data_IF_043697778001
#
_entry.id   IF_043697778001
#
_cell.length_a   1.000
_cell.length_b   1.000
_cell.length_c   1.000
_cell.angle_alpha   90.00
_cell.angle_beta   90.00
_cell.angle_gamma   90.00
#
_symmetry.space_group_name_H-M   'P 1'
#
loop_
_entity.id
_entity.type
_entity.pdbx_description
1 polymer ?
#
# COMPACT_ATOMS: atom_id res chain seq x y z
N UNK A 1 27.86 30.30 -10.19
CA UNK A 1 27.82 29.20 -11.15
C UNK A 1 27.08 28.42 -10.62
N UNK A 2 26.03 28.14 -10.55
CA UNK A 2 25.38 26.95 -10.58
C UNK A 2 25.70 25.96 -11.34
N UNK A 3 26.67 25.46 -12.29
CA UNK A 3 26.84 24.73 -13.19
C UNK A 3 26.03 22.89 -13.06
N UNK A 4 24.84 23.23 -13.28
CA UNK A 4 23.88 21.79 -12.87
C UNK A 4 22.49 22.06 -13.44
N UNK A 5 22.12 23.24 -13.35
CA UNK A 5 20.17 23.56 -13.20
C UNK A 5 20.59 24.71 -14.15
N UNK A 6 20.10 24.83 -15.22
CA UNK A 6 19.81 25.66 -15.75
C UNK A 6 18.35 25.46 -16.55
N UNK A 7 17.34 25.73 -16.05
CA UNK A 7 15.85 26.41 -16.47
C UNK A 7 15.67 26.04 -18.19
N UNK A 8 14.88 24.99 -18.12
CA UNK A 8 14.90 23.77 -19.37
C UNK A 8 13.84 23.39 -19.52
N UNK A 9 13.46 23.07 -21.01
CA UNK A 9 12.07 21.93 -21.58
C UNK A 9 11.97 20.83 -20.81
N UNK A 10 12.97 20.26 -20.10
CA UNK A 10 13.21 19.20 -18.84
C UNK A 10 13.16 19.62 -17.45
N UNK A 11 12.94 20.77 -16.97
CA UNK A 11 13.54 21.60 -16.02
C UNK A 11 12.20 22.92 -15.44
N UNK A 12 11.37 22.56 -15.94
CA UNK A 12 10.27 23.64 -16.35
C UNK A 12 9.78 24.36 -14.72
N UNK A 13 9.03 24.85 -14.38
CA UNK A 13 8.34 25.63 -13.56
C UNK A 13 7.44 24.70 -13.20
N UNK A 14 7.25 24.16 -12.01
CA UNK A 14 7.28 22.70 -11.33
C UNK A 14 6.05 22.61 -11.49
N UNK A 15 4.70 22.71 -12.33
CA UNK A 15 3.39 22.70 -11.92
C UNK A 15 2.31 21.55 -13.36
N UNK A 16 1.29 21.64 -13.40
CA UNK A 16 0.79 20.45 -14.30
C UNK A 16 0.99 21.31 -15.34
N UNK A 17 0.61 22.25 -15.59
CA UNK A 17 0.25 23.26 -16.92
C UNK A 17 1.71 23.33 -17.60
N UNK A 18 2.74 23.14 -17.22
CA UNK A 18 3.91 23.11 -17.52
C UNK A 18 5.20 21.81 -18.02
N UNK A 19 3.90 20.62 -17.54
CA UNK A 19 4.41 19.68 -17.26
C UNK A 19 5.16 18.91 -18.65
N UNK A 20 6.48 17.89 -18.90
CA UNK A 20 7.14 17.67 -20.26
C UNK A 20 5.82 17.01 -20.84
N UNK A 21 5.98 16.75 -21.77
CA UNK A 21 5.13 16.01 -22.91
C UNK A 21 5.91 15.06 -23.66
N UNK A 22 5.27 14.04 -23.55
CA UNK A 22 5.86 12.40 -23.94
C UNK A 22 4.93 12.02 -25.20
N UNK A 23 5.84 12.45 -26.38
CA UNK A 23 5.03 12.88 -27.80
C UNK A 23 4.64 11.46 -28.51
N UNK A 24 5.80 10.58 -27.75
CA UNK A 24 5.65 9.08 -28.57
C UNK A 24 6.07 8.06 -27.72
N UNK A 25 5.62 7.04 -27.54
CA UNK A 25 6.49 5.75 -26.46
C UNK A 25 6.80 4.82 -27.42
N UNK A 26 7.84 4.15 -26.69
CA UNK A 26 8.22 4.50 -25.53
C UNK A 26 9.37 6.23 -25.84
N UNK A 27 9.34 6.52 -24.10
CA UNK A 27 9.64 8.25 -24.78
C UNK A 27 10.96 7.83 -23.53
N UNK A 28 12.46 8.28 -24.32
CA UNK A 28 13.56 8.55 -22.65
C UNK A 28 13.49 10.02 -22.26
N UNK A 29 13.92 10.17 -21.37
CA UNK A 29 13.96 11.79 -20.93
C UNK A 29 15.25 11.49 -20.19
N UNK A 30 16.45 12.37 -20.29
CA UNK A 30 17.66 12.56 -19.96
C UNK A 30 17.04 13.96 -18.72
N UNK A 31 17.13 13.98 -17.84
CA UNK A 31 16.80 15.34 -16.86
C UNK A 31 18.23 15.27 -15.54
N UNK A 32 17.54 16.45 -15.00
CA UNK A 32 18.51 16.79 -13.51
C UNK A 32 17.46 17.14 -12.64
N UNK A 33 17.08 16.42 -11.67
CA UNK A 33 16.09 16.82 -10.66
C UNK A 33 17.09 18.27 -9.48
N UNK A 34 16.66 19.49 -9.33
CA UNK A 34 17.16 20.27 -9.10
C UNK A 34 16.31 20.93 -7.72
N UNK A 35 17.02 21.35 -6.57
CA UNK A 35 16.65 21.20 -5.22
C UNK A 35 15.95 22.64 -5.15
N UNK A 36 15.86 23.35 -6.12
CA UNK A 36 14.62 24.79 -6.58
C UNK A 36 13.31 24.46 -7.66
N UNK A 37 13.12 23.27 -7.81
CA UNK A 37 12.06 22.60 -8.43
C UNK A 37 11.05 21.96 -7.68
N UNK A 38 10.65 22.96 -6.82
CA UNK A 38 9.30 22.65 -6.26
C UNK A 38 8.40 23.32 -6.70
N UNK A 39 7.65 21.98 -6.90
CA UNK A 39 6.31 21.96 -7.26
C UNK A 39 4.87 22.78 -6.40
N UNK A 40 4.45 23.90 -7.19
CA UNK A 40 3.62 24.90 -6.61
C UNK A 40 2.24 23.72 -6.26
N UNK A 41 2.01 22.60 -6.73
CA UNK A 41 1.15 21.75 -6.48
C UNK A 41 1.45 20.56 -5.62
N UNK A 42 2.18 19.84 -5.57
CA UNK A 42 2.48 18.79 -4.79
C UNK A 42 3.40 19.22 -3.68
N UNK A 43 3.99 20.33 -3.59
CA UNK A 43 5.21 21.04 -2.11
C UNK A 43 5.90 20.24 -2.17
N UNK A 44 6.71 19.21 -3.35
CA UNK A 44 7.92 18.80 -3.23
C UNK A 44 8.86 19.33 -4.39
N UNK A 45 10.33 18.98 -4.45
CA UNK A 45 11.33 18.82 -5.63
C UNK A 45 11.20 17.83 -6.41
N UNK A 46 10.56 17.97 -7.28
CA UNK A 46 10.27 16.98 -8.57
C UNK A 46 10.10 17.92 -10.11
N UNK A 47 10.18 16.62 -11.18
CA UNK A 47 10.08 17.16 -12.27
C UNK A 47 8.54 16.10 -12.77
N UNK A 48 7.66 17.04 -13.26
CA UNK A 48 6.97 16.54 -14.50
C UNK A 48 6.38 16.05 -15.46
N UNK A 49 6.06 15.18 -15.79
CA UNK A 49 5.71 14.67 -16.96
C UNK A 49 4.05 14.39 -17.79
N UNK A 50 3.89 14.45 -18.64
CA UNK A 50 2.57 14.26 -19.34
C UNK A 50 2.88 12.82 -20.29
N UNK A 51 1.75 11.78 -20.43
CA UNK A 51 1.77 10.99 -21.13
C UNK A 51 0.20 10.50 -21.48
N UNK A 52 -0.12 10.50 -22.79
CA UNK A 52 -1.50 9.67 -22.99
C UNK A 52 -1.24 8.25 -23.43
N UNK A 53 -2.33 7.61 -23.21
CA UNK A 53 -1.98 5.79 -23.25
C UNK A 53 -3.23 5.78 -23.28
N UNK A 54 -3.11 4.67 -24.47
CA UNK A 54 -4.32 3.97 -25.75
C UNK A 54 -4.92 3.06 -24.63
N UNK A 55 -6.10 2.59 -25.11
CA UNK A 55 -7.00 2.03 -24.83
C UNK A 55 -6.38 0.64 -24.62
N UNK A 56 -6.50 -0.52 -23.63
CA UNK A 56 -6.20 -1.28 -23.76
C UNK A 56 -4.66 -1.48 -23.12
N UNK A 57 -4.54 -0.56 -22.94
CA UNK A 57 -2.53 -0.25 -22.85
C UNK A 57 -2.64 0.28 -21.30
N UNK A 58 -1.24 -0.08 -20.68
CA UNK A 58 -0.73 0.18 -19.42
C UNK A 58 0.56 0.84 -19.32
N UNK A 59 0.80 1.94 -19.06
CA UNK A 59 2.27 3.08 -18.42
C UNK A 59 3.25 2.28 -17.65
N UNK A 60 4.20 1.91 -18.22
CA UNK A 60 5.54 2.24 -17.09
C UNK A 60 6.36 3.35 -17.02
N UNK A 61 6.72 3.35 -16.02
CA UNK A 61 7.72 4.58 -16.00
C UNK A 61 8.81 3.59 -14.84
N UNK A 62 9.87 3.98 -15.57
CA UNK A 62 11.37 3.43 -14.61
C UNK A 62 12.48 4.88 -14.77
N UNK A 63 12.82 4.91 -13.79
CA UNK A 63 14.20 5.90 -13.73
C UNK A 63 15.34 5.20 -13.93
N UNK A 64 16.23 5.66 -14.12
CA UNK A 64 17.80 4.90 -13.95
C UNK A 64 18.84 5.97 -14.48
N UNK A 65 19.81 5.94 -13.45
CA UNK A 65 20.97 6.95 -12.81
C UNK A 65 21.71 7.16 -14.17
N UNK A 66 21.49 7.77 -15.38
CA UNK A 66 22.05 8.18 -16.28
C UNK A 66 23.45 7.55 -16.76
N UNK A 67 24.00 6.80 -16.28
CA UNK A 67 25.10 5.59 -16.48
C UNK A 67 24.39 4.17 -16.16
N UNK A 68 24.32 3.44 -17.25
CA UNK A 68 23.91 1.71 -17.72
C UNK A 68 23.98 1.37 -16.35
N UNK A 69 22.84 0.57 -16.05
CA UNK A 69 23.30 -0.49 -15.32
C UNK A 69 23.13 -0.17 -13.26
N UNK A 70 23.10 0.45 -13.12
CA UNK A 70 23.69 1.02 -11.55
C UNK A 70 23.26 2.12 -10.75
N UNK A 71 21.44 1.61 -10.18
CA UNK A 71 20.56 2.37 -9.24
C UNK A 71 21.22 2.87 -8.11
N UNK A 72 22.29 2.38 -7.82
CA UNK A 72 23.14 2.72 -6.99
C UNK A 72 23.41 3.98 -5.85
N UNK A 73 22.61 4.21 -5.28
CA UNK A 73 22.44 5.95 -4.39
C UNK A 73 21.66 6.67 -4.85
N UNK A 74 20.08 6.65 -5.63
CA UNK A 74 19.25 7.81 -5.52
C UNK A 74 18.39 7.41 -4.56
N UNK A 75 18.00 8.89 -4.16
CA UNK A 75 16.82 8.74 -3.26
C UNK A 75 15.59 9.37 -4.15
N UNK A 76 15.81 9.09 -5.20
CA UNK A 76 14.52 9.16 -6.01
C UNK A 76 13.49 8.49 -6.64
N UNK A 77 12.22 8.96 -6.33
CA UNK A 77 10.96 8.84 -6.49
C UNK A 77 10.23 8.60 -7.96
N UNK A 78 9.52 7.13 -8.31
CA UNK A 78 8.56 7.77 -9.32
C UNK A 78 7.35 7.33 -8.76
N UNK A 79 6.05 8.53 -9.45
CA UNK A 79 4.74 8.34 -9.03
C UNK A 79 4.09 8.35 -10.23
N UNK A 80 3.45 8.02 -10.47
CA UNK A 80 1.67 7.82 -11.42
C UNK A 80 0.57 8.50 -11.19
N UNK A 81 -0.18 9.17 -11.80
CA UNK A 81 -1.02 10.20 -11.44
C UNK A 81 -2.64 10.26 -12.53
N UNK A 82 -3.61 10.08 -11.97
CA UNK A 82 -4.09 10.53 -13.53
C UNK A 82 -4.64 11.69 -13.46
N UNK A 83 -5.57 12.25 -14.56
CA UNK A 83 -5.81 13.40 -14.51
C UNK A 83 -6.91 14.67 -13.75
N UNK A 84 -6.88 13.97 -12.64
CA UNK A 84 -7.52 14.43 -11.13
C UNK A 84 -6.58 14.30 -10.13
N UNK A 85 -5.37 13.93 -10.75
CA UNK A 85 -3.81 14.28 -9.67
C UNK A 85 -3.92 13.22 -8.76
N UNK A 86 -5.17 12.55 -8.53
CA UNK A 86 -5.37 11.11 -7.26
C UNK A 86 -3.79 10.21 -7.98
N UNK A 87 -3.07 10.32 -7.00
CA UNK A 87 -1.75 9.08 -6.92
C UNK A 87 -2.56 7.73 -6.84
N UNK A 88 -2.17 6.95 -8.54
CA UNK A 88 -2.96 5.86 -8.86
C UNK A 88 -1.52 4.81 -8.40
N UNK A 89 -0.10 4.85 -8.64
CA UNK A 89 1.07 4.15 -7.90
C UNK A 89 2.13 5.18 -7.73
N UNK A 90 2.48 5.05 -6.80
CA UNK A 90 4.02 5.05 -6.02
C UNK A 90 5.07 4.66 -5.62
N UNK A 91 6.11 4.11 -6.46
CA UNK A 91 7.49 2.89 -6.36
C UNK A 91 8.12 3.53 -5.90
N UNK A 92 8.99 3.80 -4.54
CA UNK A 92 10.20 3.61 -3.96
C UNK A 92 11.01 2.24 -3.66
N UNK A 93 11.93 2.71 -4.24
CA UNK A 93 12.90 0.88 -4.02
C UNK A 93 12.92 0.66 -2.22
N UNK A 94 12.34 -0.54 -2.65
CA UNK A 94 12.51 -1.37 -1.20
C UNK A 94 13.48 -2.65 -1.16
N UNK A 95 13.87 -3.00 -2.59
CA UNK A 95 15.06 -4.41 -2.62
C UNK A 95 16.75 -3.74 -2.52
N UNK A 96 16.81 -2.71 -2.62
CA UNK A 96 18.34 -2.62 -3.08
C UNK A 96 18.90 -2.68 -4.27
N UNK A 97 18.40 -3.33 -5.43
CA UNK A 97 18.90 -4.17 -6.57
C UNK A 97 18.22 -3.99 -7.36
N UNK A 98 16.62 -2.86 -7.61
CA UNK A 98 15.99 -2.77 -8.71
C UNK A 98 15.95 -1.17 -8.77
N UNK A 99 15.94 -0.85 -10.13
CA UNK A 99 15.42 0.40 -10.41
C UNK A 99 14.05 1.16 -10.05
N UNK A 100 14.15 2.45 -9.45
CA UNK A 100 12.55 2.63 -9.44
C UNK A 100 11.37 2.45 -10.67
N UNK A 101 10.82 1.70 -10.50
CA UNK A 101 9.55 1.11 -11.65
C UNK A 101 8.06 1.38 -11.04
N UNK A 102 7.22 2.85 -11.41
CA UNK A 102 6.07 2.76 -11.81
C UNK A 102 5.38 1.86 -12.33
N UNK A 103 4.03 1.17 -12.36
CA UNK A 103 3.29 0.60 -13.37
C UNK A 103 2.03 1.01 -13.14
N UNK A 104 1.05 2.01 -13.96
CA UNK A 104 -0.28 2.09 -13.70
C UNK A 104 -0.70 3.00 -14.77
N UNK A 105 -1.88 3.35 -14.66
CA UNK A 105 -2.75 4.21 -15.75
C UNK A 105 -3.08 3.15 -16.44
N UNK A 106 -4.15 2.40 -15.94
CA UNK A 106 -4.94 1.56 -16.65
C UNK A 106 -6.11 2.41 -17.81
N UNK A 107 -6.29 2.03 -18.88
CA UNK A 107 -7.23 2.58 -20.15
C UNK A 107 -7.00 3.93 -20.69
N UNK A 108 -7.88 4.25 -21.54
CA UNK A 108 -7.54 5.13 -22.52
C UNK A 108 -7.62 6.66 -22.07
N UNK A 109 -6.59 7.04 -21.86
CA UNK A 109 -6.30 8.46 -20.62
C UNK A 109 -4.93 9.50 -20.96
N UNK A 110 -5.45 10.71 -20.02
CA UNK A 110 -4.06 11.52 -19.64
C UNK A 110 -3.26 10.99 -18.12
N UNK A 111 -2.32 10.62 -18.19
CA UNK A 111 -1.41 10.17 -16.91
C UNK A 111 -0.26 11.20 -16.73
N UNK A 112 0.08 11.83 -15.27
CA UNK A 112 1.61 12.36 -15.23
C UNK A 112 2.00 11.56 -14.75
N UNK A 113 3.40 11.87 -14.75
CA UNK A 113 4.43 11.12 -14.27
C UNK A 113 5.38 11.78 -13.56
N UNK A 114 5.81 11.46 -12.10
CA UNK A 114 6.18 12.69 -11.10
C UNK A 114 7.55 11.97 -11.18
N UNK A 115 8.75 12.65 -11.50
CA UNK A 115 9.95 11.82 -10.66
C UNK A 115 10.41 13.24 -9.81
N UNK A 116 10.50 12.54 -8.37
CA UNK A 116 10.40 13.01 -7.24
C UNK A 116 11.59 12.70 -6.11
N UNK A 117 12.21 13.86 -5.00
CA UNK A 117 13.28 13.35 -4.23
C UNK A 117 12.58 13.01 -2.69
N UNK A 118 12.84 12.00 -1.80
CA UNK A 118 12.04 12.00 -0.70
C UNK A 118 12.38 12.79 0.74
N UNK A 119 13.98 13.07 0.69
CA UNK A 119 14.04 13.99 1.46
C UNK A 119 14.28 15.69 0.88
N UNK A 120 13.99 15.94 -0.24
CA UNK A 120 14.24 17.25 -1.30
C UNK A 120 15.86 17.04 -1.44
N UNK A 121 16.56 17.68 -2.18
CA UNK A 121 17.98 17.54 -2.50
C UNK A 121 18.68 18.63 -2.19
N UNK A 122 19.73 18.34 -1.98
CA UNK A 122 20.80 20.22 -1.91
C UNK A 122 21.80 19.68 -2.86
N UNK A 123 21.73 19.27 -3.48
CA UNK A 123 22.32 19.18 -4.96
C UNK A 123 21.69 18.45 -6.04
N UNK A 124 21.89 18.43 -7.13
CA UNK A 124 21.33 18.33 -8.30
C UNK A 124 21.47 16.76 -8.72
N UNK A 125 20.40 16.15 -9.11
CA UNK A 125 20.71 14.62 -9.28
C UNK A 125 19.99 14.20 -10.72
N UNK A 126 20.93 13.77 -11.58
CA UNK A 126 20.95 13.60 -12.41
C UNK A 126 20.43 12.09 -13.08
N UNK A 127 19.12 11.98 -13.84
CA UNK A 127 18.25 10.71 -14.04
C UNK A 127 18.00 10.35 -15.59
N UNK A 128 17.63 9.21 -15.66
CA UNK A 128 16.87 8.91 -17.27
C UNK A 128 15.72 7.93 -16.91
N UNK A 129 14.29 8.93 -16.99
CA UNK A 129 13.36 8.50 -17.11
C UNK A 129 12.92 7.95 -18.77
N UNK A 130 12.90 6.46 -18.39
CA UNK A 130 11.46 6.14 -19.51
C UNK A 130 10.28 5.67 -19.10
N UNK A 131 9.70 5.83 -20.28
CA UNK A 131 7.95 6.10 -20.43
C UNK A 131 7.92 5.04 -21.40
N UNK A 132 7.01 3.77 -20.96
CA UNK A 132 6.65 3.03 -22.06
C UNK A 132 4.78 2.73 -21.94
N UNK A 133 4.10 2.19 -22.59
CA UNK A 133 2.95 1.51 -22.88
C UNK A 133 3.43 0.31 -23.27
N UNK A 134 2.89 -0.66 -22.60
CA UNK A 134 2.51 -2.10 -22.75
C UNK A 134 1.03 -2.41 -23.06
N UNK A 135 0.55 -3.59 -23.93
CA UNK A 135 -0.84 -3.36 -24.21
C UNK A 135 -1.10 -5.09 -23.47
N UNK A 136 -2.49 -4.76 -22.96
CA UNK A 136 -2.79 -5.46 -21.71
C UNK A 136 -4.10 -5.97 -22.44
N UNK A 137 -4.75 -7.35 -22.18
CA UNK A 137 -5.91 -7.53 -22.60
C UNK A 137 -6.64 -7.67 -22.08
N UNK A 138 -7.81 -7.76 -21.52
CA UNK A 138 -8.91 -7.72 -20.79
C UNK A 138 -9.47 -9.22 -21.60
N UNK A 139 -9.37 -10.36 -20.87
CA UNK A 139 -9.54 -11.12 -21.60
C UNK A 139 -10.49 -12.09 -20.88
N UNK A 140 -11.82 -11.47 -19.59
CA UNK A 140 -12.77 -11.83 -19.09
C UNK A 140 -14.04 -11.04 -19.48
N UNK A 141 -13.27 -9.94 -20.26
CA UNK A 141 -14.19 -8.90 -20.27
C UNK A 141 -15.19 -7.89 -19.49
N UNK A 142 -14.37 -8.09 -18.38
CA UNK A 142 -15.65 -7.26 -16.92
C UNK A 142 -14.90 -5.51 -17.38
N UNK A 143 -13.99 -4.74 -18.31
CA UNK A 143 -13.47 -3.98 -18.09
C UNK A 143 -12.41 -3.37 -17.86
N UNK A 144 -11.71 -4.18 -16.59
CA UNK A 144 -10.36 -4.24 -15.93
C UNK A 144 -9.39 -4.65 -16.42
N UNK A 145 -7.81 -4.74 -16.99
CA UNK A 145 -6.92 -4.60 -17.62
C UNK A 145 -5.99 -5.88 -16.55
N UNK A 146 -5.64 -6.91 -17.03
CA UNK A 146 -5.07 -7.80 -16.01
C UNK A 146 -3.97 -7.43 -14.98
N UNK A 147 -3.92 -8.16 -13.95
CA UNK A 147 -2.84 -7.77 -12.90
C UNK A 147 -1.34 -8.08 -13.42
N UNK A 148 -1.82 -9.79 -14.40
CA UNK A 148 -0.18 -9.95 -15.09
C UNK A 148 0.61 -8.81 -15.95
N UNK A 149 -0.14 -8.24 -16.38
CA UNK A 149 0.51 -7.01 -16.93
C UNK A 149 0.83 -5.52 -16.19
N UNK A 150 0.29 -5.33 -14.91
CA UNK A 150 -0.05 -4.50 -14.34
C UNK A 150 -0.98 -3.88 -14.37
N UNK A 151 -2.57 -4.07 -14.81
CA UNK A 151 -3.40 -3.79 -13.93
C UNK A 151 -3.78 -4.32 -13.41
N UNK A 152 -5.62 -3.77 -12.76
CA UNK A 152 -6.12 -3.54 -11.01
C UNK A 152 -6.45 -4.80 -11.43
N UNK A 153 -7.08 -5.72 -12.16
CA UNK A 153 -7.51 -7.08 -12.46
C UNK A 153 -6.54 -8.08 -11.67
N UNK A 154 -7.05 -8.61 -10.76
CA UNK A 154 -6.57 -9.28 -9.48
C UNK A 154 -6.80 -11.16 -10.59
N UNK A 155 -8.10 -11.18 -11.07
CA UNK A 155 -8.34 -12.40 -11.84
C UNK A 155 -9.39 -12.37 -13.18
N UNK A 156 -8.02 -11.90 -14.35
CA UNK A 156 -8.77 -11.74 -15.20
C UNK A 156 -9.06 -13.06 -16.51
N UNK A 157 -9.86 -13.73 -15.69
CA UNK A 157 -10.66 -15.22 -16.31
C UNK A 157 -11.58 -15.44 -15.32
N UNK A 158 -12.53 -14.15 -15.08
CA UNK A 158 -13.58 -14.34 -14.13
C UNK A 158 -14.03 -12.98 -13.76
N UNK A 159 -14.96 -12.58 -15.13
CA UNK A 159 -15.53 -11.11 -14.95
C UNK A 159 -16.49 -10.63 -13.54
N UNK A 160 -16.69 -11.52 -12.49
CA UNK A 160 -17.33 -10.92 -11.41
C UNK A 160 -15.98 -10.98 -10.09
N UNK A 161 -14.86 -11.18 -10.66
CA UNK A 161 -13.70 -10.28 -9.46
C UNK A 161 -13.03 -9.58 -10.41
N UNK A 162 -12.75 -8.31 -9.80
CA UNK A 162 -12.02 -7.06 -10.16
C UNK A 162 -13.09 -5.77 -9.19
N UNK A 163 -12.21 -4.40 -9.66
CA UNK A 163 -11.89 -3.68 -9.04
C UNK A 163 -13.57 -3.11 -8.63
N UNK A 164 -13.78 -2.71 -7.03
CA UNK A 164 -15.37 -2.69 -6.82
C UNK A 164 -16.06 -4.17 -7.03
N UNK A 165 -15.73 -5.11 -7.22
CA UNK A 165 -16.75 -5.81 -6.94
C UNK A 165 -17.34 -6.23 -5.79
N UNK A 166 -18.68 -7.11 -5.18
CA UNK A 166 -19.01 -7.14 -4.11
C UNK A 166 -18.00 -8.29 -3.41
N UNK A 167 -17.62 -7.98 -2.38
CA UNK A 167 -16.64 -8.26 -1.35
C UNK A 167 -17.57 -9.83 -0.69
N UNK A 168 -17.57 -11.52 -0.72
CA UNK A 168 -17.73 -12.34 -0.19
C UNK A 168 -16.67 -12.47 1.08
N UNK A 169 -16.66 -11.80 2.18
CA UNK A 169 -15.51 -12.13 3.28
C UNK A 169 -15.63 -13.01 3.84
N UNK A 170 -13.96 -14.02 3.93
CA UNK A 170 -13.87 -14.56 5.26
C UNK A 170 -13.48 -15.97 3.96
N UNK A 171 -13.80 -15.81 2.27
CA UNK A 171 -14.07 -17.07 1.77
C UNK A 171 -12.47 -17.92 0.92
N UNK A 172 -11.52 -16.65 0.85
CA UNK A 172 -10.17 -16.81 0.66
C UNK A 172 -9.87 -16.22 -0.55
N UNK A 173 -10.82 -15.36 -0.95
CA UNK A 173 -10.74 -14.97 -2.46
C UNK A 173 -11.17 -13.54 -2.34
N UNK A 174 -9.76 -12.38 -2.91
CA UNK A 174 -10.19 -11.10 -2.58
C UNK A 174 -10.80 -11.07 -4.45
N UNK A 175 -12.35 -10.62 -4.42
CA UNK A 175 -13.10 -10.49 -5.01
C UNK A 175 -12.99 -9.00 -6.28
N UNK A 176 -12.61 -7.93 -4.67
CA UNK A 176 -12.76 -6.68 -5.51
C UNK A 176 -11.42 -6.51 -5.96
N UNK A 177 -10.42 -6.99 -5.77
CA UNK A 177 -8.93 -6.90 -6.10
C UNK A 177 -8.38 -5.27 -5.36
N UNK A 178 -8.79 -5.08 -4.36
CA UNK A 178 -7.62 -4.04 -3.63
C UNK A 178 -6.85 -4.58 -2.50
N UNK A 179 -6.39 -5.50 -2.97
CA UNK A 179 -5.38 -6.10 -2.31
C UNK A 179 -5.72 -7.47 -0.91
N UNK A 180 -6.75 -7.92 -0.06
CA UNK A 180 -7.10 -9.39 0.02
C UNK A 180 -8.40 -9.74 0.18
N UNK A 181 -8.33 -10.60 0.82
CA UNK A 181 -10.25 -10.97 1.27
C UNK A 181 -10.64 -10.56 2.42
N UNK A 182 -11.90 -9.91 2.75
CA UNK A 182 -12.52 -9.43 3.59
C UNK A 182 -12.48 -10.36 5.16
N UNK A 183 -12.20 -9.78 5.87
CA UNK A 183 -12.90 -10.65 7.07
C UNK A 183 -14.01 -11.07 7.41
N UNK A 184 -14.23 -11.54 8.37
CA UNK A 184 -15.52 -11.59 8.65
C UNK A 184 -16.38 -11.18 9.70
N UNK A 185 -16.86 -10.32 9.95
CA UNK A 185 -17.39 -9.61 11.52
C UNK A 185 -17.70 -9.99 12.18
N UNK A 186 -17.85 -11.22 12.77
CA UNK A 186 -17.91 -12.18 13.94
C UNK A 186 -17.19 -13.67 13.51
N UNK A 187 -16.30 -14.44 14.44
CA UNK A 187 -16.74 -16.14 14.37
C UNK A 187 -17.38 -16.27 15.29
N UNK A 188 -17.67 -17.65 15.49
CA UNK A 188 -18.96 -18.27 16.45
C UNK A 188 -18.89 -17.94 18.23
N UNK A 189 -18.90 -17.09 18.08
CA UNK A 189 -18.23 -16.62 20.19
C UNK A 189 -18.22 -15.18 20.16
N UNK A 190 -18.63 -14.69 21.52
CA UNK A 190 -17.76 -13.38 21.81
C UNK A 190 -16.42 -13.33 22.02
N UNK A 191 -15.97 -13.07 21.25
CA UNK A 191 -14.46 -12.41 21.48
C UNK A 191 -13.75 -11.75 22.53
N UNK A 192 -12.88 -12.05 23.51
CA UNK A 192 -12.54 -11.15 24.78
C UNK A 192 -11.04 -10.53 24.59
N UNK A 193 -10.54 -9.55 24.72
CA UNK A 193 -9.48 -9.16 25.00
C UNK A 193 -8.98 -9.98 26.31
N UNK A 194 -8.02 -10.81 25.98
CA UNK A 194 -7.46 -11.72 26.62
C UNK A 194 -5.81 -12.07 26.43
N UNK A 195 -4.85 -11.76 27.70
CA UNK A 195 -3.32 -11.16 27.50
C UNK A 195 -2.71 -11.12 26.54
N UNK A 196 -2.83 -9.53 26.24
CA UNK A 196 -2.83 -8.88 25.04
C UNK A 196 -1.11 -9.06 24.78
N UNK A 197 -0.30 -8.81 23.78
CA UNK A 197 0.97 -8.73 23.92
C UNK A 197 0.86 -7.22 23.65
N UNK A 198 1.52 -6.01 24.11
CA UNK A 198 1.73 -5.01 23.87
C UNK A 198 2.77 -4.42 22.71
N UNK A 199 2.78 -3.39 22.10
CA UNK A 199 3.55 -2.94 21.03
C UNK A 199 3.70 -1.42 20.67
N UNK A 200 4.72 -1.24 20.20
CA UNK A 200 4.68 0.21 20.12
C UNK A 200 5.36 0.81 18.24
N UNK A 201 4.74 1.99 17.68
CA UNK A 201 4.56 1.68 16.61
C UNK A 201 5.37 3.04 16.21
N UNK A 202 6.38 3.87 15.70
CA UNK A 202 6.74 4.91 15.45
C UNK A 202 6.12 5.33 13.92
N UNK A 203 5.72 6.68 13.90
CA UNK A 203 5.37 6.82 13.03
C UNK A 203 5.63 6.60 11.42
N UNK A 204 4.88 5.77 10.68
CA UNK A 204 5.11 5.59 8.82
C UNK A 204 5.57 6.78 8.55
N UNK A 205 6.30 6.46 7.11
CA UNK A 205 6.69 7.34 6.14
C UNK A 205 5.50 7.27 5.16
N UNK A 206 4.73 7.83 5.32
CA UNK A 206 3.71 7.74 3.92
C UNK A 206 4.31 7.56 2.40
N UNK A 207 5.42 8.02 2.74
CA UNK A 207 6.36 8.06 0.97
C UNK A 207 7.48 6.86 1.09
N UNK A 208 8.36 6.73 2.16
CA UNK A 208 8.92 5.24 2.18
C UNK A 208 8.71 4.26 2.32
N UNK A 209 7.30 3.84 2.93
CA UNK A 209 6.08 2.56 2.88
C UNK A 209 6.02 2.72 4.75
N UNK A 210 5.06 2.05 5.20
CA UNK A 210 4.48 1.94 6.32
C UNK A 210 5.87 1.17 7.45
N UNK A 211 5.33 1.62 8.47
CA UNK A 211 6.57 0.96 9.88
C UNK A 211 5.23 -0.22 10.19
N UNK A 212 5.67 -1.52 10.11
CA UNK A 212 5.14 -2.69 10.54
C UNK A 212 5.88 -3.56 11.72
N UNK A 213 4.99 -4.40 12.77
CA UNK A 213 5.12 -4.89 14.25
C UNK A 213 4.62 -6.26 12.95
N UNK A 214 5.51 -7.44 13.02
CA UNK A 214 5.20 -8.93 12.44
C UNK A 214 5.27 -9.77 13.36
N UNK A 215 3.98 -10.19 13.93
CA UNK A 215 3.53 -11.54 14.45
C UNK A 215 2.98 -13.02 13.92
N UNK A 216 3.53 -14.36 14.69
CA UNK A 216 3.48 -15.25 13.73
C UNK A 216 2.33 -15.90 15.09
N UNK A 217 1.47 -17.09 14.55
CA UNK A 217 0.30 -18.02 14.98
C UNK A 217 0.59 -19.10 14.37
N UNK A 218 0.85 -20.41 14.82
CA UNK A 218 0.53 -22.02 14.82
C UNK A 218 -1.13 -22.06 14.73
N UNK A 219 -1.99 -21.94 13.50
CA UNK A 219 -3.25 -22.47 13.47
C UNK A 219 -3.28 -24.08 12.66
N UNK A 220 -4.57 -24.55 13.04
CA UNK A 220 -4.50 -25.76 11.61
C UNK A 220 -5.80 -25.52 10.56
N UNK A 221 -5.82 -26.56 10.07
CA UNK A 221 -6.71 -25.77 9.52
C UNK A 221 -8.57 -26.24 9.61
N UNK A 222 -8.86 -24.87 9.03
CA UNK A 222 -10.34 -24.66 9.70
C UNK A 222 -10.87 -24.32 11.17
N UNK A 223 -9.57 -24.02 11.66
CA UNK A 223 -10.18 -23.51 12.68
C UNK A 223 -10.27 -21.32 12.71
N UNK A 224 -11.82 -21.15 13.90
CA UNK A 224 -11.51 -19.99 13.95
C UNK A 224 -10.58 -18.90 14.80
N UNK A 225 -9.80 -18.02 14.16
CA UNK A 225 -9.05 -17.06 14.29
C UNK A 225 -10.06 -15.32 14.64
N UNK A 226 -9.87 -14.77 15.77
CA UNK A 226 -10.34 -13.72 16.43
C UNK A 226 -8.90 -13.27 16.86
N UNK A 227 -8.87 -12.18 15.95
CA UNK A 227 -8.00 -10.77 15.99
C UNK A 227 -8.58 -9.68 16.62
N UNK A 228 -8.00 -9.60 17.63
CA UNK A 228 -8.13 -7.64 17.86
C UNK A 228 -6.94 -7.02 18.32
N UNK A 229 -7.01 -5.73 17.82
CA UNK A 229 -5.89 -4.74 17.97
C UNK A 229 -6.70 -3.71 18.44
N UNK A 230 -5.95 -2.88 19.35
CA UNK A 230 -6.37 -2.04 20.04
C UNK A 230 -5.61 -0.68 20.36
N UNK A 231 -6.06 0.21 20.55
CA UNK A 231 -5.06 1.42 21.27
C UNK A 231 -5.56 2.26 22.22
N UNK A 232 -7.04 1.85 22.33
CA UNK A 232 -7.59 2.65 24.09
C UNK A 232 -8.20 4.15 23.27
N UNK A 233 -7.66 4.82 23.90
CA UNK A 233 -7.42 6.13 23.47
C UNK A 233 -6.48 6.89 22.74
N UNK A 234 -5.80 5.79 22.72
CA UNK A 234 -4.41 6.37 21.84
C UNK A 234 -4.26 6.98 20.46
N UNK A 235 -3.24 7.40 20.30
CA UNK A 235 -3.69 7.90 18.86
C UNK A 235 -2.97 7.34 17.64
N UNK A 236 -2.95 6.38 17.83
CA UNK A 236 -2.16 4.73 16.58
C UNK A 236 -3.81 4.81 15.77
N UNK A 237 -3.73 5.84 14.61
CA UNK A 237 -4.39 5.13 13.27
C UNK A 237 -4.12 3.45 13.15
N UNK A 238 -4.37 2.65 13.42
CA UNK A 238 -3.83 1.14 13.43
C UNK A 238 -4.81 0.54 11.97
N UNK A 239 -3.40 0.11 11.34
CA UNK A 239 -4.09 -1.17 10.51
C UNK A 239 -3.23 -2.35 10.37
N UNK A 240 -4.03 -3.14 10.23
CA UNK A 240 -3.87 -4.61 10.39
C UNK A 240 -4.00 -5.79 9.23
N UNK A 241 -2.90 -6.06 9.20
CA UNK A 241 -3.25 -7.41 7.59
C UNK A 241 -2.62 -8.44 8.09
N UNK A 242 -3.12 -9.33 7.58
CA UNK A 242 -3.28 -10.95 8.41
C UNK A 242 -2.99 -12.05 6.82
N UNK A 243 -1.86 -11.85 6.56
CA UNK A 243 -1.48 -13.07 5.70
C UNK A 243 -1.40 -14.67 6.24
N UNK A 244 -2.07 -15.17 5.04
CA UNK A 244 -2.58 -16.83 5.54
C UNK A 244 -1.38 -17.39 4.77
N UNK A 245 -1.70 -18.58 5.23
CA UNK A 245 -0.27 -19.70 5.02
C UNK A 245 -0.07 -19.83 3.53
N UNK A 246 -0.91 -19.38 2.53
CA UNK A 246 -0.60 -19.35 0.88
C UNK A 246 -0.04 -17.91 0.27
N UNK A 247 0.28 -16.72 1.51
CA UNK A 247 0.44 -15.32 1.63
C UNK A 247 -0.55 -14.93 0.83
N UNK A 248 -2.25 -15.23 0.70
CA UNK A 248 -3.17 -14.55 0.56
C UNK A 248 -3.33 -13.25 2.02
N UNK A 249 -3.57 -11.97 1.56
CA UNK A 249 -3.66 -10.93 3.02
C UNK A 249 -4.97 -11.43 2.84
N UNK A 250 -5.36 -11.04 3.98
CA UNK A 250 -6.67 -10.36 4.39
C UNK A 250 -6.58 -9.52 5.47
N UNK A 251 -7.60 -8.46 5.05
CA UNK A 251 -8.04 -7.11 6.16
C UNK A 251 -9.33 -7.11 6.36
N UNK A 252 -9.73 -6.48 7.49
CA UNK A 252 -11.01 -5.35 7.91
C UNK A 252 -11.57 -4.24 7.50
N UNK A 253 -12.61 -4.47 6.54
CA UNK A 253 -12.93 -3.07 6.17
C UNK A 253 -13.50 -1.94 7.35
N UNK A 254 -13.24 -1.50 7.22
CA UNK A 254 -13.53 0.17 7.94
C UNK A 254 -13.38 1.39 6.70
N UNK A 255 -14.83 2.00 7.12
CA UNK A 255 -14.70 3.30 5.94
C UNK A 255 -13.41 4.35 5.92
N UNK A 256 -12.66 4.02 6.42
CA UNK A 256 -11.18 5.23 6.62
C UNK A 256 -10.07 4.58 5.84
N UNK A 257 -10.17 2.79 5.67
CA UNK A 257 -8.83 1.71 5.31
C UNK A 257 -8.00 1.79 6.50
N UNK A 258 -8.93 1.87 7.55
CA UNK A 258 -8.02 1.62 9.08
C UNK A 258 -8.95 0.19 9.25
N UNK A 259 -8.16 -1.04 9.50
CA UNK A 259 -8.75 -2.37 9.61
C UNK A 259 -8.47 -2.33 11.02
N UNK A 260 -9.07 -3.30 11.69
CA UNK A 260 -9.07 -3.17 13.50
C UNK A 260 -8.77 -1.89 14.40
N UNK A 261 -9.17 -0.69 14.10
CA UNK A 261 -8.83 0.51 14.48
C UNK A 261 -10.57 1.21 14.93
N UNK A 262 -10.46 1.40 16.57
CA UNK A 262 -11.75 2.45 17.30
C UNK A 262 -10.93 3.51 17.70
N UNK A 263 -11.15 4.62 16.93
CA UNK A 263 -10.55 5.53 18.07
C UNK A 263 -11.72 6.15 19.66
N UNK A 264 -12.41 4.81 19.77
CA UNK A 264 -12.82 4.57 21.28
C UNK A 264 -12.48 3.13 22.14
N UNK A 265 -12.05 3.43 23.29
CA UNK A 265 -11.80 3.31 25.03
C UNK A 265 -12.72 1.37 24.57
N UNK A 266 -11.93 0.12 24.64
CA UNK A 266 -12.60 -0.96 24.72
C UNK A 266 -12.79 -1.55 25.98
N UNK A 267 -13.34 -0.58 27.26
CA UNK A 267 -13.17 -0.55 28.56
C UNK A 267 -14.38 -1.23 29.10
N UNK A 268 -15.86 -2.10 28.56
CA UNK A 268 -16.73 -2.44 29.48
C UNK A 268 -17.06 -3.46 28.63
N UNK A 269 -17.15 -4.75 28.94
CA UNK A 269 -18.22 -5.82 29.29
C UNK A 269 -19.91 -6.12 29.96
N UNK A 270 -21.37 -6.27 29.33
CA UNK A 270 -21.13 -7.01 27.93
C UNK A 270 -21.12 -5.50 26.93
N UNK A 271 -20.91 -5.88 26.27
CA UNK A 271 -20.58 -4.64 24.53
C UNK A 271 -21.71 -4.29 24.32
N UNK A 272 -22.73 -3.75 24.97
CA UNK A 272 -24.05 -2.64 24.30
C UNK A 272 -23.58 -0.91 24.58
N UNK A 273 -23.37 -0.33 23.79
CA UNK A 273 -23.17 1.29 23.83
C UNK A 273 -25.20 1.20 23.35
N UNK A 274 -25.69 2.27 24.34
CA UNK A 274 -26.99 2.56 24.16
C UNK A 274 -27.90 2.82 22.31
N UNK A 275 -27.04 2.61 21.38
CA UNK A 275 -27.29 2.89 20.49
C UNK A 275 -27.31 1.67 18.93
N UNK A 276 -26.55 0.61 20.08
CA UNK A 276 -26.74 -0.75 19.02
C UNK A 276 -25.80 -0.90 18.12
N UNK A 277 -25.12 0.05 17.80
CA UNK A 277 -23.83 0.07 16.41
C UNK A 277 -22.52 0.39 16.54
N UNK A 278 -22.05 0.07 18.68
CA UNK A 278 -20.59 0.55 18.63
C UNK A 278 -20.21 -0.72 19.20
N UNK A 279 -19.33 -1.68 18.07
CA UNK A 279 -18.50 -2.96 18.75
C UNK A 279 -17.25 -2.74 18.45
N UNK A 280 -16.03 -2.59 19.55
CA UNK A 280 -14.97 -2.38 18.71
C UNK A 280 -14.31 -3.12 17.73
N UNK A 281 -13.40 -2.74 16.75
CA UNK A 281 -13.33 -3.18 15.61
C UNK A 281 -12.72 -4.85 15.90
N UNK A 282 -13.28 -5.41 15.14
CA UNK A 282 -12.95 -7.06 15.75
C UNK A 282 -13.33 -8.01 14.17
N UNK A 283 -12.37 -8.51 14.06
CA UNK A 283 -12.43 -8.99 12.85
C UNK A 283 -11.84 -10.64 12.64
N UNK A 284 -12.46 -11.47 12.14
CA UNK A 284 -12.75 -13.39 11.85
C UNK A 284 -11.95 -13.21 11.16
N UNK A 285 -10.80 -14.88 11.40
CA UNK A 285 -10.64 -15.61 10.16
C UNK A 285 -10.91 -16.85 10.13
N UNK A 286 -11.59 -17.30 9.12
CA UNK A 286 -11.76 -18.84 8.95
C UNK A 286 -11.01 -19.26 8.47
N UNK A 287 -9.50 -20.33 9.58
CA UNK A 287 -8.85 -20.50 8.53
C UNK A 287 -9.16 -21.61 7.06
N UNK A 288 -9.37 -21.17 5.71
CA UNK A 288 -9.56 -22.56 5.10
C UNK A 288 -8.67 -23.22 4.38
N UNK A 289 -9.22 -24.51 4.41
CA UNK A 289 -8.50 -25.81 4.64
C UNK A 289 -7.48 -26.51 3.60
N UNK A 290 -6.36 -26.48 3.65
CA UNK A 290 -5.79 -27.40 3.00
C UNK A 290 -4.28 -27.74 3.84
N UNK A 291 -3.58 -28.87 3.59
CA UNK A 291 -2.84 -29.28 4.91
C UNK A 291 -1.33 -28.90 4.30
N UNK A 292 -0.62 -27.59 4.83
CA UNK A 292 0.92 -27.25 4.77
C UNK A 292 1.16 -26.95 5.91
N UNK A 293 2.59 -26.54 6.12
CA UNK A 293 3.25 -26.30 7.27
C UNK A 293 3.50 -24.62 7.40
N UNK A 294 2.95 -23.83 7.74
CA UNK A 294 3.91 -22.31 8.13
C UNK A 294 2.32 -21.46 8.81
N UNK A 295 2.82 -20.74 9.52
CA UNK A 295 2.01 -19.88 10.51
C UNK A 295 1.58 -19.02 9.91
N UNK A 296 0.06 -18.25 10.38
CA UNK A 296 -0.35 -17.06 10.07
C UNK A 296 0.65 -16.19 10.41
N UNK A 297 0.20 -15.12 9.67
CA UNK A 297 1.37 -14.13 10.06
C UNK A 297 0.23 -12.91 10.56
N UNK A 298 0.39 -11.85 11.36
CA UNK A 298 -0.44 -10.33 11.74
C UNK A 298 0.78 -9.34 11.97
N UNK A 299 0.43 -8.32 10.98
CA UNK A 299 1.32 -7.34 10.69
C UNK A 299 0.44 -6.20 10.79
N UNK A 300 1.09 -5.58 12.10
CA UNK A 300 -0.02 -4.00 12.45
C UNK A 300 1.34 -3.07 12.10
N UNK A 301 0.36 -2.06 11.78
CA UNK A 301 1.17 -0.95 11.12
C UNK A 301 -0.14 0.55 11.94
N UNK A 302 0.86 1.69 11.62
CA UNK A 302 0.05 3.13 12.14
C UNK A 302 -0.29 3.61 11.06
N UNK A 303 -1.28 4.22 10.08
CA UNK A 303 -1.40 4.98 9.21
C UNK A 303 -0.55 5.88 8.92
N UNK A 304 0.30 7.01 7.92
CA UNK A 304 0.65 8.00 8.74
C UNK A 304 -0.45 9.04 7.90
N UNK A 305 -0.33 10.27 9.24
CA UNK A 305 -1.06 11.36 9.00
C UNK A 305 -0.60 12.37 10.04
N UNK A 306 -1.37 13.62 10.01
CA UNK A 306 -0.85 14.92 10.47
C UNK A 306 -0.91 15.00 12.35
N UNK A 307 -1.53 14.12 12.36
CA UNK A 307 -1.87 13.66 13.88
C UNK A 307 -0.69 12.57 14.40
N UNK A 308 0.06 11.50 13.69
CA UNK A 308 0.55 10.85 13.96
C UNK A 308 1.42 10.91 14.89
N UNK A 309 1.52 10.05 16.03
CA UNK A 309 2.57 10.15 17.17
C UNK A 309 3.34 8.78 16.99
N UNK A 310 5.21 9.42 17.34
CA UNK A 310 5.94 8.22 17.20
C UNK A 310 6.15 7.54 18.75
N UNK A 311 6.16 6.50 18.68
CA UNK A 311 6.25 5.61 20.01
C UNK A 311 4.40 4.98 20.17
N UNK A 312 3.57 5.03 19.23
CA UNK A 312 2.15 4.70 19.52
C UNK A 312 1.55 3.31 20.39
N UNK A 313 1.41 3.31 21.28
CA UNK A 313 0.77 1.82 21.74
C UNK A 313 0.04 1.38 20.99
N UNK A 314 -0.04 -0.06 20.87
CA UNK A 314 -1.26 -0.67 20.50
C UNK A 314 -1.07 -2.07 21.07
N UNK A 315 -2.35 -2.90 21.36
CA UNK A 315 -2.51 -4.09 21.91
C UNK A 315 -2.80 -4.97 21.10
N UNK A 316 -2.74 -6.48 20.99
CA UNK A 316 -2.85 -7.66 19.84
C UNK A 316 -3.26 -8.34 21.07
N UNK A 317 -4.18 -9.14 20.86
CA UNK A 317 -4.98 -10.14 21.84
C UNK A 317 -5.50 -10.81 20.13
N UNK A 318 -5.39 -12.59 20.30
CA UNK A 318 -5.65 -13.15 19.53
C UNK A 318 -6.19 -14.93 20.12
N UNK A 319 -7.37 -14.89 19.61
CA UNK A 319 -8.34 -16.08 19.94
C UNK A 319 -8.18 -17.32 19.01
N UNK A 320 -7.87 -18.46 19.24
CA UNK A 320 -8.07 -19.79 18.02
C UNK A 320 -9.02 -20.65 18.95
N UNK A 321 -10.58 -20.54 18.31
CA UNK A 321 -11.77 -21.33 18.78
C UNK A 321 -12.28 -21.13 20.12
N UNK A 322 -12.27 -19.73 20.57
CA UNK A 322 -12.27 -18.57 21.26
C UNK A 322 -11.45 -19.07 22.78
N UNK A 323 -10.28 -19.77 22.43
CA UNK A 323 -9.30 -19.72 23.64
C UNK A 323 -7.96 -18.83 23.30
N UNK A 324 -7.38 -18.12 24.27
CA UNK A 324 -6.41 -17.07 24.09
C UNK A 324 -5.11 -17.51 23.83
N UNK A 325 -4.49 -17.24 22.69
CA UNK A 325 -3.01 -17.99 22.36
C UNK A 325 -2.36 -16.59 21.92
N UNK A 326 -1.06 -16.62 22.93
CA UNK A 326 0.04 -15.69 22.49
C UNK A 326 0.84 -15.94 21.13
N UNK A 327 0.89 -14.72 20.73
CA UNK A 327 1.80 -14.66 19.03
C UNK A 327 3.21 -14.63 19.82
N UNK A 328 3.84 -15.05 18.72
CA UNK A 328 5.61 -15.18 18.66
C UNK A 328 5.64 -14.13 17.85
N UNK A 329 7.07 -12.97 17.78
CA UNK A 329 7.26 -12.02 17.22
C UNK A 329 7.84 -12.68 15.98
N UNK A 330 8.19 -11.96 14.80
CA UNK A 330 8.31 -12.77 13.46
C UNK A 330 10.14 -12.28 13.79
N UNK A 331 11.41 -12.59 13.55
CA UNK A 331 12.12 -12.36 13.97
C UNK A 331 12.93 -11.59 12.93
N UNK A 332 12.90 -9.97 13.54
CA UNK A 332 13.94 -9.09 12.75
C UNK A 332 12.63 -8.20 12.05
N UNK A 333 11.33 -8.46 12.55
CA UNK A 333 9.91 -7.58 12.35
C UNK A 333 9.53 -6.59 13.01
N UNK A 334 10.10 -6.19 14.06
CA UNK A 334 9.56 -5.24 14.87
C UNK A 334 10.11 -3.61 14.00
N UNK A 335 9.34 -2.56 13.89
CA UNK A 335 9.79 -1.28 13.20
C UNK A 335 10.21 -1.92 11.85
N UNK A 336 9.41 -2.68 11.04
CA UNK A 336 10.16 -3.46 9.69
C UNK A 336 9.34 -2.24 9.05
N UNK A 337 10.25 -1.82 8.21
CA UNK A 337 9.89 -0.98 6.85
C UNK A 337 9.38 -1.99 5.60
N UNK A 338 8.17 -1.86 5.40
CA UNK A 338 8.15 -2.95 4.15
C UNK A 338 6.91 -2.06 3.48
N UNK A 339 6.92 -2.14 2.04
CA UNK A 339 5.67 -1.60 0.98
C UNK A 339 3.88 -2.03 2.03
N UNK A 340 2.91 -1.48 1.01
CA UNK A 340 1.49 -1.78 0.76
C UNK A 340 1.10 -3.08 0.07
N UNK A 341 0.80 -4.06 0.54
CA UNK A 341 0.62 -4.54 1.52
C UNK A 341 2.13 -5.88 1.83
N UNK A 342 2.04 -6.08 3.02
CA UNK A 342 4.11 -6.65 3.40
C UNK A 342 3.79 -8.17 2.95
#
# INVERSE_FOLDING_TARGET
PTTGCPDGPFEPNDTVPSATVAGSLPAIFEGVLCPGDISSTLGVVADLFYVTVADGEVLQAMISDGAVDTCTEQTLIVEIFDDTLTTLHAFERSDGLSCPTAVAGWGAGGYYVLVSSLDGTTEALDYTLTLDTTLCTDNDADTWLSAGCGGPDCNDSAPGIGPGALEIAGDGIDQDCDGGDDLVAECVGSPVMSNPVIGDLPCGDTRVAPVWDGWEILVDPLQEVNIIVDNGLGSADLVAHVLDRNGTAHYGYGDGGTALDDDWDCTVDPWTDAFGDGGCPRDCLTTQGTPGSGPLQIWISQKDGPDCVDAAEYSLSIQIEGLSVAPSPIPGANDMILPWPP
#
